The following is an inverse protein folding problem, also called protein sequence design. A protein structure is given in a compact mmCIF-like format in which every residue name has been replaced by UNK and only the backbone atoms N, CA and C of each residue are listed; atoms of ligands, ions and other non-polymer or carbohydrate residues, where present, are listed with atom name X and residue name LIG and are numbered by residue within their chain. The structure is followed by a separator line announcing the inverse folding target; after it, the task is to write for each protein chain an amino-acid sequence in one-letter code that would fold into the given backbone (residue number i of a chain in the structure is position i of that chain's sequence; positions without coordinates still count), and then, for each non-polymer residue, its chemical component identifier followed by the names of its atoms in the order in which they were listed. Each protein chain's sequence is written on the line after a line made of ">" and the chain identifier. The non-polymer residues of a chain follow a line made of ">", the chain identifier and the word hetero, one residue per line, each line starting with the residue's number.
data_IF_265216531000
#
_entry.id   IF_265216531000
#
_cell.length_a   1.000
_cell.length_b   1.000
_cell.length_c   1.000
_cell.angle_alpha   90.00
_cell.angle_beta   90.00
_cell.angle_gamma   90.00
#
_symmetry.space_group_name_H-M   'P 1'
#
loop_
_entity.id
_entity.type
_entity.pdbx_description
1 polymer ?
#
# COMPACT_ATOMS: atom_id res chain seq x y z
N UNK A 1 24.69 20.62 -7.75
CA UNK A 1 25.23 21.05 -6.07
C UNK A 1 23.67 19.72 -5.84
N UNK A 2 24.27 19.16 -5.45
CA UNK A 2 23.23 17.19 -4.85
C UNK A 2 22.85 18.52 -3.20
N UNK A 3 21.47 18.23 -3.24
CA UNK A 3 20.60 18.19 -2.09
C UNK A 3 20.40 17.64 -2.08
N UNK A 4 21.79 16.59 -0.64
CA UNK A 4 21.40 15.48 -0.09
C UNK A 4 20.12 15.68 0.73
N UNK A 5 19.07 15.39 0.39
CA UNK A 5 17.51 15.25 1.51
C UNK A 5 17.59 13.82 2.06
N UNK A 6 18.42 13.79 2.92
CA UNK A 6 18.18 13.39 4.12
C UNK A 6 17.22 13.24 4.82
N UNK A 7 16.11 12.49 4.60
CA UNK A 7 15.33 12.65 5.68
C UNK A 7 15.67 11.51 6.85
N UNK A 8 16.09 11.97 8.19
CA UNK A 8 16.16 11.32 8.97
C UNK A 8 14.74 10.79 9.35
N UNK A 9 15.04 9.29 9.39
CA UNK A 9 13.86 8.85 9.88
C UNK A 9 12.97 8.67 11.17
N UNK A 10 13.86 9.77 12.40
CA UNK A 10 13.57 9.86 13.06
C UNK A 10 12.04 11.28 13.21
N UNK A 11 11.92 11.63 11.75
CA UNK A 11 11.09 12.64 12.12
C UNK A 11 9.39 12.30 11.42
N UNK A 12 9.44 10.52 11.28
CA UNK A 12 8.16 9.91 10.46
C UNK A 12 7.59 9.83 11.73
N UNK A 13 6.39 10.57 11.90
CA UNK A 13 5.20 9.59 12.56
C UNK A 13 4.58 7.89 12.65
N UNK A 14 5.48 6.85 12.83
CA UNK A 14 4.72 6.00 12.88
C UNK A 14 3.72 5.34 13.79
N UNK A 15 2.96 3.84 13.41
CA UNK A 15 2.02 3.97 14.11
C UNK A 15 2.57 3.22 15.42
N UNK A 16 2.12 3.17 16.59
CA UNK A 16 2.51 2.82 17.87
C UNK A 16 1.52 1.42 18.00
N UNK A 17 2.61 0.77 17.48
CA UNK A 17 1.93 -0.87 17.95
C UNK A 17 1.46 -1.48 18.90
N UNK A 18 1.89 -0.74 20.25
CA UNK A 18 1.57 -1.11 21.43
C UNK A 18 0.03 -0.84 21.83
N UNK A 19 -0.36 0.43 21.28
CA UNK A 19 -1.84 0.93 21.40
C UNK A 19 -2.72 -0.50 20.89
N UNK A 20 -2.48 -1.02 19.60
CA UNK A 20 -3.30 -2.58 19.43
C UNK A 20 -3.03 -3.35 20.47
N UNK A 21 -3.59 -4.02 20.53
CA UNK A 21 -3.84 -5.61 21.35
C UNK A 21 -3.95 -6.75 20.58
N UNK A 22 -2.55 -6.68 20.51
CA UNK A 22 -2.09 -8.32 19.54
C UNK A 22 -2.98 -9.41 19.45
N UNK A 23 -3.49 -9.83 20.27
CA UNK A 23 -4.70 -10.76 20.35
C UNK A 23 -5.54 -10.21 19.07
N UNK A 24 -6.00 -9.29 18.87
CA UNK A 24 -7.02 -8.58 17.91
C UNK A 24 -6.70 -8.12 16.57
N UNK A 25 -5.96 -7.65 16.64
CA UNK A 25 -4.96 -6.66 15.35
C UNK A 25 -3.24 -7.17 14.94
N UNK A 26 -2.99 -7.15 13.94
CA UNK A 26 -1.83 -7.68 13.40
C UNK A 26 -0.99 -5.93 13.11
N UNK A 27 -0.22 -5.38 13.20
CA UNK A 27 0.07 -4.01 12.29
C UNK A 27 1.59 -4.64 11.61
N UNK A 28 0.94 -4.42 10.10
CA UNK A 28 1.90 -4.68 9.13
C UNK A 28 2.41 -3.44 8.19
N UNK A 29 3.14 -4.37 7.45
CA UNK A 29 4.02 -2.88 6.73
C UNK A 29 3.58 -2.96 5.41
N UNK A 30 3.27 -2.29 4.90
CA UNK A 30 2.09 -1.96 3.23
C UNK A 30 3.46 -0.75 2.33
N UNK A 31 4.47 -1.93 1.64
CA UNK A 31 4.28 -0.95 0.14
C UNK A 31 3.10 -0.66 -0.63
N UNK A 32 2.89 0.56 -1.13
CA UNK A 32 1.65 0.83 -1.86
C UNK A 32 2.04 1.30 -3.54
N UNK A 33 2.52 2.57 -3.20
CA UNK A 33 3.22 2.95 -4.48
C UNK A 33 4.50 3.34 -4.58
N UNK A 34 4.97 3.75 -6.04
CA UNK A 34 5.95 3.84 -6.28
C UNK A 34 6.41 4.60 -7.28
N UNK A 35 7.84 5.07 -7.60
CA UNK A 35 8.06 6.13 -8.93
C UNK A 35 8.32 5.38 -10.22
N UNK A 36 8.24 4.20 -9.76
CA UNK A 36 8.34 2.83 -11.23
C UNK A 36 7.23 2.63 -11.62
N UNK A 37 7.56 2.73 -13.25
CA UNK A 37 6.39 2.79 -14.20
C UNK A 37 5.35 1.31 -13.97
N UNK A 38 4.31 1.43 -13.45
CA UNK A 38 3.53 0.68 -13.43
C UNK A 38 3.32 -0.57 -14.40
N UNK A 39 2.63 -1.81 -14.29
CA UNK A 39 2.23 -2.50 -15.48
C UNK A 39 1.10 -1.63 -16.87
N UNK A 40 0.57 -0.74 -16.47
CA UNK A 40 -0.25 0.09 -17.38
C UNK A 40 0.89 0.97 -18.02
N UNK A 41 1.92 0.93 -17.63
CA UNK A 41 2.99 2.61 -18.12
C UNK A 41 2.78 3.77 -17.60
N UNK A 42 1.87 4.25 -16.59
CA UNK A 42 1.67 5.22 -15.50
C UNK A 42 2.87 4.90 -15.19
N UNK A 43 3.40 6.72 -14.76
CA UNK A 43 4.69 7.29 -14.05
C UNK A 43 3.79 8.10 -13.21
N UNK A 44 4.33 7.93 -11.77
CA UNK A 44 4.94 9.13 -10.98
C UNK A 44 5.57 9.77 -10.52
N UNK A 45 5.95 11.23 -10.90
CA UNK A 45 7.05 12.28 -10.53
C UNK A 45 6.60 12.16 -8.75
N UNK A 46 7.77 11.98 -8.45
CA UNK A 46 8.37 12.21 -7.04
C UNK A 46 7.41 13.23 -6.17
N UNK A 47 7.47 14.46 -7.08
CA UNK A 47 6.33 15.71 -6.93
C UNK A 47 5.11 15.12 -6.54
N UNK A 48 4.55 14.42 -7.29
CA UNK A 48 3.19 13.89 -7.24
C UNK A 48 2.94 12.65 -6.47
N UNK A 49 3.67 11.65 -5.89
CA UNK A 49 3.88 10.84 -5.63
C UNK A 49 3.69 11.25 -3.78
N UNK A 50 4.66 12.19 -3.53
CA UNK A 50 4.73 12.71 -2.21
C UNK A 50 3.86 13.81 -1.94
N UNK A 51 3.26 14.23 -2.30
CA UNK A 51 1.50 15.71 -2.51
C UNK A 51 0.52 14.95 -2.13
N UNK A 52 0.15 13.32 -2.95
CA UNK A 52 -1.11 12.89 -3.06
C UNK A 52 -0.83 11.98 -1.93
N UNK A 53 0.20 11.17 -1.66
CA UNK A 53 0.25 9.83 -1.36
C UNK A 53 -0.68 9.56 0.08
N UNK A 54 -0.47 10.81 0.67
CA UNK A 54 -1.32 10.71 2.29
C UNK A 54 -2.85 10.35 2.09
N UNK A 55 -3.47 10.34 0.73
CA UNK A 55 -4.54 10.51 0.30
C UNK A 55 -4.91 8.80 0.76
N UNK A 56 -3.74 7.90 1.03
CA UNK A 56 -3.91 6.36 1.36
C UNK A 56 -4.53 6.42 2.49
N UNK A 57 -4.34 7.44 3.81
CA UNK A 57 -4.63 7.42 4.99
C UNK A 57 -6.18 7.08 5.32
N UNK A 58 -6.52 6.44 6.02
CA UNK A 58 -8.07 5.71 6.32
C UNK A 58 -8.93 5.56 5.10
N UNK A 59 -8.04 4.75 4.56
CA UNK A 59 -8.59 3.48 3.24
C UNK A 59 -8.66 2.47 3.67
N UNK A 60 -9.78 1.56 3.12
CA UNK A 60 -9.75 0.23 3.39
C UNK A 60 -8.90 -0.70 2.97
N UNK A 61 -8.70 -2.06 4.00
CA UNK A 61 -8.24 -3.25 3.13
C UNK A 61 -8.49 -4.19 2.70
N UNK A 62 -9.16 -4.36 1.57
CA UNK A 62 -10.22 -5.48 1.26
C UNK A 62 -9.52 -6.93 0.73
N UNK A 63 -10.27 -7.81 0.52
CA UNK A 63 -9.98 -9.28 -0.18
C UNK A 63 -11.29 -10.22 -0.24
N UNK A 64 -10.94 -10.68 -1.08
CA UNK A 64 -12.04 -11.65 -0.90
C UNK A 64 -10.80 -13.30 -1.02
N UNK A 65 -11.54 -13.97 -0.38
CA UNK A 65 -10.84 -15.71 0.22
C UNK A 65 -11.88 -16.29 -0.98
N UNK A 66 -10.24 -17.32 -1.23
CA UNK A 66 -10.63 -18.43 -2.29
C UNK A 66 -10.14 -19.50 -2.08
N UNK A 67 -10.92 -20.49 -1.40
CA UNK A 67 -10.10 -21.84 -1.19
C UNK A 67 -8.81 -21.80 -0.46
N UNK A 68 -8.41 -20.71 0.73
CA UNK A 68 -7.33 -20.67 0.99
C UNK A 68 -6.06 -19.91 0.76
N UNK A 69 -6.57 -19.09 -0.20
CA UNK A 69 -5.81 -17.79 -0.37
C UNK A 69 -6.96 -17.05 -1.00
N UNK A 70 -6.32 -15.30 -1.43
CA UNK A 70 -6.92 -14.56 -2.19
C UNK A 70 -7.35 -14.52 -3.69
N UNK A 71 -8.47 -13.63 -3.95
CA UNK A 71 -8.61 -13.58 -5.50
C UNK A 71 -7.96 -12.36 -5.67
N UNK A 72 -8.70 -11.94 -7.10
CA UNK A 72 -8.41 -10.80 -7.42
C UNK A 72 -9.30 -9.14 -7.17
N UNK A 73 -9.81 -8.10 -8.08
CA UNK A 73 -11.04 -7.52 -7.56
C UNK A 73 -12.11 -7.83 -7.73
N UNK A 74 -12.96 -8.10 -7.21
CA UNK A 74 -13.99 -8.38 -7.50
C UNK A 74 -15.28 -8.15 -6.45
N UNK A 75 -16.73 -8.10 -6.85
CA UNK A 75 -17.87 -7.43 -5.90
C UNK A 75 -18.05 -8.15 -4.72
N UNK A 76 -17.09 -9.13 -4.00
CA UNK A 76 -17.73 -9.94 -2.87
C UNK A 76 -15.97 -9.70 -2.16
N UNK A 77 -15.48 -8.81 -2.50
CA UNK A 77 -14.46 -8.31 -1.36
C UNK A 77 -15.12 -7.75 -0.09
N UNK A 78 -14.16 -8.37 0.84
CA UNK A 78 -14.71 -8.00 2.30
C UNK A 78 -13.13 -7.22 3.17
N UNK A 79 -13.86 -6.39 4.20
CA UNK A 79 -12.90 -5.21 4.59
C UNK A 79 -12.60 -6.00 5.68
N UNK A 80 -10.70 -6.18 5.27
CA UNK A 80 -9.88 -6.83 6.30
C UNK A 80 -8.66 -5.92 7.20
N UNK A 81 -9.28 -5.02 7.06
CA UNK A 81 -8.04 -4.10 7.86
C UNK A 81 -8.34 -2.36 6.96
N UNK A 82 -7.25 -1.82 7.84
CA UNK A 82 -7.60 -0.16 7.23
C UNK A 82 -6.02 0.33 7.46
N UNK A 83 -5.82 1.35 6.69
CA UNK A 83 -4.81 2.42 6.61
C UNK A 83 -5.10 3.36 8.16
N UNK A 84 -4.67 3.50 8.82
CA UNK A 84 -4.63 4.53 9.97
C UNK A 84 -4.61 5.79 9.67
N UNK A 85 -5.21 6.90 10.35
CA UNK A 85 -4.82 8.01 9.81
C UNK A 85 -3.58 8.98 10.79
N UNK A 86 -3.32 8.60 12.05
CA UNK A 86 -2.69 9.06 12.71
C UNK A 86 -0.88 8.02 12.59
N UNK A 87 -0.63 8.23 11.24
CA UNK A 87 1.35 8.46 11.02
C UNK A 87 0.94 8.92 9.59
N UNK A 88 2.33 8.91 9.42
CA UNK A 88 2.91 9.67 7.89
C UNK A 88 2.91 8.47 6.70
N UNK A 89 3.12 8.96 5.57
CA UNK A 89 3.75 8.16 4.68
C UNK A 89 5.14 8.33 4.59
N UNK A 90 5.77 7.30 4.39
CA UNK A 90 7.36 6.96 4.76
C UNK A 90 7.70 6.89 3.45
N UNK A 91 8.60 7.71 2.81
CA UNK A 91 9.32 7.37 1.25
C UNK A 91 10.96 6.97 1.58
N UNK A 92 11.47 6.15 0.48
CA UNK A 92 12.17 5.29 0.97
C UNK A 92 12.85 5.02 -0.62
N UNK A 93 13.97 5.91 -1.05
CA UNK A 93 14.90 5.40 -2.13
C UNK A 93 15.40 3.87 -1.70
N UNK A 94 14.74 3.25 -3.04
CA UNK A 94 15.02 2.04 -3.34
C UNK A 94 17.07 1.57 -4.08
N UNK A 95 17.34 0.64 -3.85
CA UNK A 95 18.67 0.72 -4.53
C UNK A 95 18.43 0.83 -6.61
N UNK A 96 17.53 0.78 -6.84
CA UNK A 96 17.56 0.98 -8.30
C UNK A 96 17.27 2.51 -8.55
N UNK A 97 16.88 3.30 -7.94
CA UNK A 97 16.92 4.99 -7.52
C UNK A 97 15.51 5.25 -7.75
N UNK A 98 14.38 4.40 -7.63
CA UNK A 98 13.10 4.70 -7.57
C UNK A 98 12.48 4.83 -5.97
N UNK A 99 11.74 5.69 -6.16
CA UNK A 99 11.37 6.40 -4.65
C UNK A 99 9.99 5.43 -4.44
N UNK A 100 9.96 4.62 -3.05
CA UNK A 100 8.90 3.75 -2.75
C UNK A 100 8.43 4.24 -1.90
N UNK A 101 7.00 4.20 -1.38
CA UNK A 101 6.05 4.89 -0.10
C UNK A 101 4.95 3.75 0.33
N UNK A 102 5.05 4.20 2.01
CA UNK A 102 5.16 3.41 2.66
C UNK A 102 4.19 3.72 3.78
N UNK A 103 3.49 2.73 4.11
CA UNK A 103 2.44 3.20 5.61
C UNK A 103 2.55 1.99 6.30
N UNK A 104 1.63 1.64 7.63
CA UNK A 104 1.49 1.01 8.60
C UNK A 104 -0.13 0.55 8.39
N UNK A 105 -0.29 -0.60 8.40
CA UNK A 105 -1.81 -0.82 7.99
C UNK A 105 -1.75 -1.68 9.14
N UNK A 106 -3.32 -1.84 9.92
CA UNK A 106 -3.93 -2.77 10.80
C UNK A 106 -4.68 -4.10 10.29
N UNK A 107 -4.76 -5.15 10.46
CA UNK A 107 -5.69 -6.43 9.56
C UNK A 107 -6.34 -6.58 11.02
N UNK A 108 -7.29 -6.98 11.41
CA UNK A 108 -8.48 -7.44 12.25
C UNK A 108 -8.01 -9.06 12.11
N UNK A 109 -7.76 -9.60 12.96
CA UNK A 109 -7.33 -11.07 13.41
C UNK A 109 -8.73 -11.58 13.84
N UNK A 110 -9.48 -11.33 14.61
CA UNK A 110 -11.13 -11.94 14.82
C UNK A 110 -11.60 -11.62 13.40
N UNK A 111 -12.31 -10.57 13.04
CA UNK A 111 -13.00 -10.29 11.92
C UNK A 111 -12.98 -10.77 10.48
N UNK A 112 -11.52 -10.98 10.55
CA UNK A 112 -10.47 -12.03 9.10
C UNK A 112 -9.46 -12.80 9.51
N UNK A 113 -10.06 -13.78 10.07
CA UNK A 113 -9.16 -14.69 10.78
C UNK A 113 -8.74 -15.27 9.45
N UNK A 114 -9.47 -16.04 8.61
CA UNK A 114 -9.12 -16.75 7.42
C UNK A 114 -8.00 -16.13 6.21
N UNK A 115 -8.29 -14.52 6.16
CA UNK A 115 -7.13 -13.26 5.75
C UNK A 115 -5.70 -13.58 6.31
N UNK A 116 -5.95 -13.15 7.76
CA UNK A 116 -4.83 -13.28 8.81
C UNK A 116 -4.06 -14.90 8.51
N UNK A 117 -4.74 -15.93 8.65
CA UNK A 117 -3.72 -17.25 8.76
C UNK A 117 -3.25 -17.09 7.26
N UNK A 118 -3.69 -16.55 6.37
CA UNK A 118 -2.35 -16.89 4.87
C UNK A 118 -1.24 -16.19 5.23
N UNK A 119 -1.59 -15.10 6.08
CA UNK A 119 -0.09 -14.19 6.17
C UNK A 119 0.41 -14.95 7.35
N UNK A 120 0.08 -15.51 8.26
CA UNK A 120 0.67 -16.34 9.02
C UNK A 120 1.79 -17.23 8.65
N UNK A 121 1.08 -18.04 7.03
CA UNK A 121 1.73 -18.94 6.63
C UNK A 121 2.93 -18.63 5.50
N UNK A 122 2.41 -17.65 4.72
CA UNK A 122 3.32 -16.59 3.85
C UNK A 122 4.11 -15.63 4.09
N UNK A 123 3.90 -15.08 5.14
CA UNK A 123 4.59 -13.84 5.49
C UNK A 123 4.14 -12.52 4.97
N UNK A 124 3.65 -12.79 3.48
CA UNK A 124 3.36 -11.59 2.86
C UNK A 124 2.26 -11.67 1.49
N UNK A 125 1.87 -10.33 1.32
CA UNK A 125 1.21 -10.90 -0.04
C UNK A 125 1.25 -9.50 -1.06
N UNK A 126 1.14 -9.35 -2.65
CA UNK A 126 0.93 -8.51 -3.20
C UNK A 126 -0.56 -7.69 -2.86
N UNK A 127 -0.15 -6.31 -3.18
CA UNK A 127 -1.14 -5.47 -2.95
C UNK A 127 -1.69 -4.93 -4.68
N UNK A 128 -2.88 -4.32 -4.52
CA UNK A 128 -3.33 -3.77 -5.60
C UNK A 128 -3.96 -2.19 -5.27
N UNK A 129 -3.65 -1.43 -5.51
CA UNK A 129 -3.83 0.07 -4.90
C UNK A 129 -5.05 0.86 -6.70
N UNK A 130 -6.29 1.01 -5.70
CA UNK A 130 -7.46 1.34 -6.36
C UNK A 130 -7.27 3.01 -6.05
N UNK A 131 -7.41 3.76 -7.16
CA UNK A 131 -7.37 5.16 -7.02
C UNK A 131 -7.47 5.98 -8.22
N UNK A 132 -8.31 6.78 -8.45
CA UNK A 132 -8.65 7.68 -9.41
C UNK A 132 -6.88 8.95 -9.92
N UNK A 133 -7.27 9.04 -10.82
CA UNK A 133 -6.16 10.03 -11.23
C UNK A 133 -7.18 10.87 -12.32
N UNK A 134 -6.11 12.23 -12.66
CA UNK A 134 -5.57 12.84 -13.85
C UNK A 134 -4.20 13.16 -14.27
N UNK A 135 -4.01 12.90 -15.57
CA UNK A 135 -2.88 12.96 -16.64
C UNK A 135 -3.18 14.38 -17.71
N UNK A 136 -2.01 14.96 -18.10
CA UNK A 136 -1.85 15.94 -18.70
C UNK A 136 -2.42 15.80 -20.00
N UNK A 137 -3.18 16.58 -20.89
CA UNK A 137 -3.39 16.66 -22.06
C UNK A 137 -2.71 15.76 -22.86
N UNK A 138 -1.23 15.82 -22.94
CA UNK A 138 0.13 15.42 -24.11
C UNK A 138 0.59 14.49 -23.68
N UNK A 139 0.24 13.82 -22.52
CA UNK A 139 0.90 12.59 -21.78
C UNK A 139 -0.09 11.74 -20.99
N UNK A 140 -0.74 10.98 -21.29
CA UNK A 140 -1.33 9.63 -20.87
C UNK A 140 -1.07 9.04 -20.05
N UNK A 141 0.51 8.64 -19.99
CA UNK A 141 0.81 7.95 -18.90
C UNK A 141 1.32 8.51 -18.15
N UNK A 142 1.95 10.21 -17.95
CA UNK A 142 2.20 10.57 -16.89
C UNK A 142 0.52 10.69 -15.57
N UNK A 143 0.78 10.60 -14.59
CA UNK A 143 -0.02 11.06 -13.16
C UNK A 143 0.00 12.34 -13.20
N UNK A 144 -0.83 13.22 -13.39
CA UNK A 144 -0.79 14.70 -13.25
C UNK A 144 -1.59 15.36 -11.53
N UNK A 145 -2.17 14.32 -11.21
CA UNK A 145 -2.82 14.17 -9.99
C UNK A 145 -3.28 12.75 -9.43
N UNK A 146 -3.91 12.29 -8.55
CA UNK A 146 -4.44 11.08 -7.55
C UNK A 146 -5.03 11.44 -6.40
N UNK A 147 -5.88 10.35 -5.96
CA UNK A 147 -6.57 10.12 -4.77
C UNK A 147 -6.73 8.52 -4.63
N UNK A 148 -5.86 7.51 -3.23
CA UNK A 148 -6.10 6.56 -3.40
C UNK A 148 -7.75 6.41 -2.76
N UNK A 149 -8.42 5.50 -3.34
CA UNK A 149 -9.82 4.64 -2.81
C UNK A 149 -9.82 3.25 -1.60
N UNK A 150 -8.71 2.48 -1.98
CA UNK A 150 -8.71 1.20 -1.35
C UNK A 150 -7.53 0.80 -2.12
N UNK A 151 -7.46 -0.48 -1.29
CA UNK A 151 -6.38 -1.14 -0.92
C UNK A 151 -6.88 -2.66 -1.29
N UNK A 152 -7.00 -3.63 -2.03
CA UNK A 152 -7.07 -5.21 -2.65
C UNK A 152 -5.44 -5.93 -2.31
N UNK A 153 -5.57 -6.92 -1.44
CA UNK A 153 -4.69 -7.37 -1.16
C UNK A 153 -5.30 -9.13 -2.43
N UNK A 154 -3.97 -9.31 -3.34
CA UNK A 154 -3.88 -10.24 -4.43
C UNK A 154 -3.61 -11.61 -3.96
N UNK A 155 -4.19 -12.60 -4.08
CA UNK A 155 -3.64 -14.27 -4.09
C UNK A 155 -2.04 -14.35 -5.08
N UNK A 156 -1.68 -15.27 -4.64
CA UNK A 156 -0.11 -15.65 -4.82
C UNK A 156 0.22 -15.72 -5.70
N UNK A 157 -0.90 -15.55 -7.13
CA UNK A 157 -0.51 -16.18 -8.18
C UNK A 157 -0.91 -14.73 -9.47
N UNK A 158 -1.21 -13.62 -8.48
CA UNK A 158 -1.87 -12.37 -9.27
C UNK A 158 -0.72 -11.17 -9.08
N UNK A 159 -0.24 -10.90 -10.27
CA UNK A 159 0.97 -9.79 -10.15
C UNK A 159 0.29 -8.50 -9.54
N UNK A 160 0.71 -7.77 -8.95
CA UNK A 160 0.82 -6.11 -8.54
C UNK A 160 0.39 -5.54 -10.03
N UNK A 161 -0.09 -4.25 -10.06
CA UNK A 161 0.17 -3.29 -10.75
C UNK A 161 1.23 -2.42 -10.63
N UNK A 162 1.39 -2.14 -9.32
CA UNK A 162 2.72 -1.67 -8.90
C UNK A 162 3.57 -2.27 -8.43
N UNK A 163 4.97 -2.91 -8.96
CA UNK A 163 5.93 -3.46 -8.95
C UNK A 163 6.36 -3.81 -7.67
N UNK A 164 6.53 -4.70 -7.04
CA UNK A 164 6.26 -4.94 -5.71
C UNK A 164 5.49 -3.95 -4.43
N UNK A 165 4.40 -4.06 -5.28
CA UNK A 165 3.49 -3.69 -3.75
C UNK A 165 3.17 -4.63 -3.34
N UNK A 166 3.37 -4.78 -1.62
CA UNK A 166 3.11 -5.74 -1.06
C UNK A 166 2.99 -5.32 0.81
N UNK A 167 2.46 -6.03 0.93
CA UNK A 167 1.88 -6.05 2.58
C UNK A 167 2.62 -7.42 3.11
N UNK A 168 3.36 -6.96 4.11
CA UNK A 168 4.40 -7.74 4.96
C UNK A 168 4.23 -7.68 6.55
N UNK A 169 3.52 -9.12 6.87
CA UNK A 169 3.32 -8.99 8.56
C UNK A 169 4.61 -9.58 9.48
#
# INVERSE_FOLDING_TARGET
>A
MEKDFKFAVEDIQRLNVEEYDENEYCVARMKFLSTRPNSHGLKFSEEVLKRDAKTVLGTWIVAEMLVGDFTTHTPAESIIGIVPKDQDVEFVEADDGYLDAYVDVVLSKRYAKDAYDVFVKDNDRSVSIEFNYSHPENDEYEIESYVIRGTTILGKMVNPSVPKANITV
#
